data_IF_158751246826
#
_entry.id   IF_158751246826
#
_cell.length_a   1.000
_cell.length_b   1.000
_cell.length_c   1.000
_cell.angle_alpha   90.00
_cell.angle_beta   90.00
_cell.angle_gamma   90.00
#
_symmetry.space_group_name_H-M   'P 1'
#
loop_
_entity.id
_entity.type
_entity.pdbx_description
1 polymer ?
#
# COMPACT_ATOMS: atom_id res chain seq x y z
N UNK A 1 23.84 -14.28 21.55
CA UNK A 1 22.60 -15.08 21.12
C UNK A 1 21.90 -14.24 19.62
N UNK A 2 22.23 -14.48 19.07
CA UNK A 2 21.07 -14.08 18.13
C UNK A 2 19.71 -14.55 18.25
N UNK A 3 18.81 -13.98 18.55
CA UNK A 3 17.53 -14.48 18.36
C UNK A 3 17.09 -14.27 16.87
N UNK A 4 16.96 -15.76 16.38
CA UNK A 4 16.25 -15.84 15.34
C UNK A 4 14.67 -15.38 15.60
N UNK A 5 14.80 -14.12 14.51
CA UNK A 5 13.83 -13.12 14.16
C UNK A 5 12.36 -13.84 13.49
N UNK A 6 11.70 -14.55 14.08
CA UNK A 6 10.82 -15.57 13.18
C UNK A 6 9.31 -14.49 13.30
N UNK A 7 9.51 -13.31 12.00
CA UNK A 7 8.68 -12.84 11.51
C UNK A 7 7.29 -13.93 11.04
N UNK A 8 6.31 -13.83 11.98
CA UNK A 8 5.44 -15.43 11.85
C UNK A 8 4.48 -14.90 11.41
N UNK A 9 4.61 -14.99 9.75
CA UNK A 9 3.57 -14.95 8.81
C UNK A 9 3.08 -15.79 8.95
N UNK A 10 1.78 -16.32 9.58
CA UNK A 10 0.68 -17.16 9.15
C UNK A 10 0.70 -17.40 7.91
N UNK A 11 1.26 -18.47 7.27
CA UNK A 11 0.91 -19.43 6.18
C UNK A 11 -0.27 -19.76 6.42
N UNK A 12 -1.10 -19.05 5.84
CA UNK A 12 -2.36 -19.76 5.51
C UNK A 12 -2.01 -20.43 4.31
N UNK A 13 -1.49 -22.00 4.45
CA UNK A 13 -1.85 -22.50 3.18
C UNK A 13 -3.32 -22.60 2.69
N UNK A 14 -3.94 -21.68 1.80
CA UNK A 14 -4.80 -21.36 1.29
C UNK A 14 -4.65 -22.85 0.42
N UNK A 15 -4.82 -24.14 1.09
CA UNK A 15 -5.31 -25.59 0.21
C UNK A 15 -6.74 -25.23 -0.10
N UNK A 16 -7.39 -24.01 -0.59
CA UNK A 16 -8.54 -23.84 -1.82
C UNK A 16 -7.98 -24.19 -3.38
N UNK A 17 -8.99 -25.13 -4.00
CA UNK A 17 -8.41 -25.48 -5.01
C UNK A 17 -8.39 -24.75 -5.96
N UNK A 18 -6.88 -23.51 -6.27
CA UNK A 18 -6.31 -22.96 -7.25
C UNK A 18 -5.88 -24.05 -8.32
N UNK A 19 -6.89 -25.20 -8.92
CA UNK A 19 -6.08 -25.83 -10.02
C UNK A 19 -6.52 -25.03 -11.27
N UNK A 20 -4.99 -24.58 -11.65
CA UNK A 20 -4.38 -23.76 -12.39
C UNK A 20 -4.54 -22.33 -12.26
N UNK A 21 -3.49 -21.77 -11.26
CA UNK A 21 -2.72 -20.34 -11.73
C UNK A 21 -1.97 -20.50 -13.23
N UNK A 22 -2.51 -21.45 -14.34
CA UNK A 22 -1.93 -21.21 -15.52
C UNK A 22 -2.43 -19.82 -16.44
N UNK A 23 -3.01 -18.94 -15.52
CA UNK A 23 -3.45 -18.00 -16.57
C UNK A 23 -1.94 -17.19 -16.87
N UNK A 24 -1.30 -17.61 -17.68
CA UNK A 24 -0.30 -17.41 -19.04
C UNK A 24 -0.06 -15.62 -18.38
N UNK A 25 1.18 -15.69 -17.57
CA UNK A 25 1.39 -13.71 -17.70
C UNK A 25 0.77 -12.89 -18.62
N UNK A 26 -0.60 -12.33 -18.83
CA UNK A 26 -0.62 -11.61 -20.02
C UNK A 26 0.13 -10.39 -19.40
N UNK A 27 0.51 -9.87 -20.29
CA UNK A 27 1.05 -8.45 -20.31
C UNK A 27 0.56 -6.94 -20.92
N UNK A 28 -0.74 -7.43 -21.54
CA UNK A 28 -1.33 -7.03 -22.64
C UNK A 28 -1.83 -5.61 -22.06
N UNK A 29 -2.26 -4.59 -22.98
CA UNK A 29 -2.88 -3.27 -22.08
C UNK A 29 -4.18 -3.46 -21.47
N UNK A 30 -5.08 -4.47 -22.34
CA UNK A 30 -6.17 -5.00 -21.48
C UNK A 30 -5.96 -5.35 -20.12
N UNK A 31 -5.16 -6.34 -20.22
CA UNK A 31 -4.88 -6.78 -18.85
C UNK A 31 -4.95 -5.94 -17.59
N UNK A 32 -3.76 -5.21 -18.30
CA UNK A 32 -3.45 -3.61 -17.16
C UNK A 32 -4.50 -2.52 -17.00
N UNK A 33 -5.28 -2.61 -17.81
CA UNK A 33 -6.89 -1.87 -18.05
C UNK A 33 -7.46 -2.82 -16.98
N UNK A 34 -7.73 -3.84 -16.98
CA UNK A 34 -8.15 -4.74 -15.69
C UNK A 34 -8.04 -4.54 -14.48
N UNK A 35 -6.81 -4.21 -14.65
CA UNK A 35 -5.86 -4.16 -13.04
C UNK A 35 -5.95 -2.82 -12.76
N UNK A 36 -6.08 -1.88 -13.67
CA UNK A 36 -6.17 -0.74 -13.02
C UNK A 36 -7.68 -0.32 -12.86
N UNK A 37 -8.56 -0.57 -13.53
CA UNK A 37 -10.18 -0.34 -13.29
C UNK A 37 -10.81 -1.21 -11.15
N UNK A 38 -9.96 -2.03 -11.16
CA UNK A 38 -10.09 -2.44 -9.76
C UNK A 38 -9.34 -1.51 -8.52
N UNK A 39 -8.72 -0.61 -8.75
CA UNK A 39 -8.15 0.46 -8.47
C UNK A 39 -9.37 1.75 -8.21
N UNK A 40 -10.03 2.19 -7.20
CA UNK A 40 -11.06 3.04 -6.66
C UNK A 40 -10.48 4.58 -7.33
N UNK A 41 -10.26 4.37 -8.37
CA UNK A 41 -9.53 6.03 -8.93
C UNK A 41 -10.77 7.14 -8.65
N UNK A 42 -9.55 8.33 -8.34
CA UNK A 42 -10.62 9.61 -8.42
C UNK A 42 -10.46 10.65 -9.76
N UNK A 43 -9.23 10.06 -10.54
CA UNK A 43 -8.86 11.00 -11.61
C UNK A 43 -8.35 9.75 -13.04
N UNK A 44 -8.27 9.82 -13.77
CA UNK A 44 -8.55 9.00 -14.70
C UNK A 44 -7.29 9.49 -15.60
N UNK A 45 -6.77 10.51 -15.30
CA UNK A 45 -5.03 10.64 -15.62
C UNK A 45 -4.58 10.71 -15.30
N UNK A 46 -2.80 11.33 -15.49
CA UNK A 46 -1.86 11.32 -15.41
C UNK A 46 -1.52 12.76 -15.03
N UNK A 47 -1.17 12.93 -13.77
CA UNK A 47 -0.71 14.97 -13.22
C UNK A 47 0.68 14.44 -12.95
N UNK A 48 1.01 16.05 -13.03
CA UNK A 48 2.91 16.14 -13.26
C UNK A 48 2.67 16.38 -11.21
N UNK A 49 1.69 16.87 -10.60
CA UNK A 49 2.04 16.60 -8.84
C UNK A 49 0.37 16.05 -8.63
N UNK A 50 -0.05 14.99 -8.11
CA UNK A 50 -1.19 14.57 -7.79
C UNK A 50 -2.17 15.45 -6.86
N UNK A 51 -1.34 16.19 -5.37
CA UNK A 51 -1.63 16.92 -4.51
C UNK A 51 -2.21 17.86 -5.33
N UNK A 52 -1.85 18.39 -6.38
CA UNK A 52 -2.56 19.99 -6.97
C UNK A 52 -4.24 19.72 -7.44
N UNK A 53 -4.13 18.26 -7.70
CA UNK A 53 -5.64 17.88 -8.68
C UNK A 53 -6.60 18.04 -7.91
N UNK A 54 -7.80 17.97 -8.17
CA UNK A 54 -9.54 17.42 -7.24
C UNK A 54 -9.27 16.19 -7.23
N UNK A 55 -9.45 15.67 -6.59
CA UNK A 55 -10.09 14.14 -6.07
C UNK A 55 -11.60 14.02 -6.02
N UNK A 56 -11.95 13.34 -5.63
CA UNK A 56 -13.27 13.16 -4.53
C UNK A 56 -13.30 13.47 -3.05
N UNK A 57 -14.20 14.13 -2.83
CA UNK A 57 -14.72 14.19 -1.01
C UNK A 57 -14.88 13.01 -0.56
N UNK A 58 -13.95 12.88 0.53
CA UNK A 58 -14.32 11.63 1.83
C UNK A 58 -14.91 12.87 3.25
N UNK A 59 -16.11 12.18 3.36
CA UNK A 59 -16.90 12.67 4.36
C UNK A 59 -16.40 11.88 5.78
N UNK A 60 -16.39 12.71 7.31
CA UNK A 60 -16.07 12.29 8.85
C UNK A 60 -16.94 12.82 9.22
N UNK A 61 -17.98 12.50 9.98
CA UNK A 61 -18.98 13.32 10.79
C UNK A 61 -18.36 12.98 12.58
N UNK A 62 -17.28 12.28 12.29
CA UNK A 62 -17.31 11.33 13.86
C UNK A 62 -16.38 12.13 14.76
N UNK A 63 -16.73 12.63 16.04
CA UNK A 63 -16.23 13.68 16.51
C UNK A 63 -14.89 13.18 17.22
N UNK A 64 -13.44 14.48 17.88
CA UNK A 64 -12.46 13.72 18.06
C UNK A 64 -11.65 13.37 17.59
N UNK A 65 -11.63 13.28 15.75
CA UNK A 65 -11.30 12.73 14.80
C UNK A 65 -9.91 13.70 14.37
N UNK A 66 -8.65 13.75 13.85
CA UNK A 66 -7.70 14.25 13.15
C UNK A 66 -8.06 14.41 11.96
N UNK A 67 -8.25 15.90 11.26
CA UNK A 67 -9.19 15.74 9.69
C UNK A 67 -7.80 16.41 9.00
N UNK A 68 -7.73 15.31 8.04
CA UNK A 68 -6.41 15.60 7.23
C UNK A 68 -6.57 17.09 6.05
N UNK A 69 -8.02 17.06 6.01
CA UNK A 69 -8.30 18.20 5.05
C UNK A 69 -9.01 19.58 6.23
N UNK A 70 -10.36 19.65 5.59
CA UNK A 70 -11.39 20.88 6.76
C UNK A 70 -12.80 20.01 7.37
N UNK A 71 -12.81 21.03 8.67
CA UNK A 71 -13.82 20.95 9.23
C UNK A 71 -14.63 21.22 8.84
N UNK A 72 -16.14 21.04 8.38
CA UNK A 72 -17.05 22.02 7.67
C UNK A 72 -18.40 21.94 8.61
N UNK A 73 -18.73 22.68 9.04
CA UNK A 73 -19.98 22.59 10.06
C UNK A 73 -19.76 20.85 10.90
N UNK A 74 -18.77 21.28 12.12
CA UNK A 74 -18.48 19.69 12.85
C UNK A 74 -18.33 18.75 11.70
N UNK A 75 -18.40 18.70 10.43
CA UNK A 75 -17.71 17.40 9.45
C UNK A 75 -16.32 17.36 8.98
N UNK A 76 -15.18 16.84 9.20
CA UNK A 76 -14.28 16.39 8.84
C UNK A 76 -14.59 16.15 7.47
N UNK A 77 -14.10 16.97 5.99
CA UNK A 77 -13.72 16.88 4.79
C UNK A 77 -12.29 16.85 4.23
N UNK A 78 -11.79 16.10 3.40
CA UNK A 78 -10.73 15.87 2.48
C UNK A 78 -11.16 15.52 1.33
N UNK A 79 -9.59 15.68 0.60
CA UNK A 79 -9.99 15.29 -1.36
C UNK A 79 -8.58 13.95 -1.07
N UNK A 80 -9.37 12.72 -1.59
CA UNK A 80 -8.91 11.47 -2.10
C UNK A 80 -8.27 11.85 -3.19
N UNK A 81 -7.28 11.63 -3.31
CA UNK A 81 -6.27 11.51 -5.17
C UNK A 81 -5.86 10.11 -5.05
N UNK A 82 -6.57 9.46 -6.20
CA UNK A 82 -5.92 8.18 -7.01
C UNK A 82 -6.37 8.26 -8.32
N UNK A 83 -5.15 7.95 -8.72
CA UNK A 83 -4.80 7.45 -10.31
C UNK A 83 -3.76 6.63 -10.40
N UNK A 84 -4.90 5.54 -11.42
CA UNK A 84 -3.99 4.38 -11.84
C UNK A 84 -3.83 4.39 -13.12
N UNK A 85 -3.06 4.58 -14.09
CA UNK A 85 -3.26 4.39 -15.71
C UNK A 85 -2.35 3.78 -16.21
N UNK A 86 -2.82 2.58 -17.40
CA UNK A 86 -2.11 1.82 -18.33
C UNK A 86 -1.63 2.52 -19.82
N UNK A 87 -0.07 2.33 -20.17
CA UNK A 87 0.23 2.65 -21.18
C UNK A 87 1.01 1.90 -22.19
N UNK A 88 0.90 1.79 -23.59
CA UNK A 88 2.08 1.13 -23.82
C UNK A 88 3.04 2.26 -24.45
N UNK A 89 4.28 1.66 -23.64
CA UNK A 89 5.37 2.34 -24.13
C UNK A 89 6.87 1.40 -25.12
N UNK A 90 6.05 1.28 -26.30
CA UNK A 90 7.29 0.92 -27.04
C UNK A 90 7.41 -0.48 -27.39
N UNK A 91 6.32 -1.08 -27.20
CA UNK A 91 5.70 -2.45 -27.26
C UNK A 91 5.71 -2.42 -25.61
N UNK A 92 6.30 -1.97 -24.41
CA UNK A 92 6.44 -2.61 -22.94
C UNK A 92 5.02 -2.17 -22.31
N UNK A 93 4.06 -2.85 -21.72
CA UNK A 93 2.86 -2.16 -21.52
C UNK A 93 3.21 -1.83 -19.66
N UNK A 94 2.92 -0.27 -19.42
CA UNK A 94 3.31 0.03 -18.16
C UNK A 94 1.76 0.53 -17.46
N UNK A 95 2.27 0.43 -16.09
CA UNK A 95 0.83 1.09 -15.27
C UNK A 95 1.71 2.12 -14.17
N UNK A 96 0.78 3.09 -14.05
CA UNK A 96 1.81 4.28 -13.43
C UNK A 96 0.47 4.85 -12.42
N UNK A 97 1.36 4.99 -11.45
CA UNK A 97 0.30 5.03 -9.76
C UNK A 97 0.25 6.30 -9.56
N UNK A 98 -0.83 7.06 -9.23
CA UNK A 98 -0.63 8.24 -8.77
C UNK A 98 -1.54 8.32 -7.42
N UNK A 99 -0.77 8.98 -5.69
CA UNK A 99 -2.21 9.26 -5.11
C UNK A 99 -1.74 9.86 -3.75
N UNK A 100 -2.42 10.51 -3.44
CA UNK A 100 -2.28 11.07 -1.79
C UNK A 100 -2.02 10.73 -1.04
N UNK A 101 -2.33 9.27 -0.55
CA UNK A 101 -2.31 7.85 0.48
C UNK A 101 -3.49 8.39 1.57
N UNK A 102 -4.60 9.55 1.10
CA UNK A 102 -5.37 9.30 2.14
C UNK A 102 -6.27 8.24 2.13
N UNK A 103 -6.81 8.20 3.06
CA UNK A 103 -8.09 7.04 3.34
C UNK A 103 -9.64 7.16 2.39
N UNK A 104 -9.73 6.13 2.05
CA UNK A 104 -11.51 6.55 1.25
C UNK A 104 -12.54 6.82 2.72
N UNK A 105 -11.75 6.75 3.58
CA UNK A 105 -12.73 6.39 4.87
C UNK A 105 -12.46 7.15 5.97
N UNK A 106 -12.91 7.05 7.19
CA UNK A 106 -13.01 7.94 8.45
C UNK A 106 -11.53 7.06 8.76
N UNK A 107 -10.52 7.32 9.26
CA UNK A 107 -9.32 6.78 10.28
C UNK A 107 -9.35 7.19 11.45
N UNK A 108 -9.29 6.38 12.37
CA UNK A 108 -8.97 6.83 14.02
C UNK A 108 -7.53 6.93 13.89
N UNK A 109 -6.99 8.31 14.38
CA UNK A 109 -5.34 8.32 14.38
C UNK A 109 -5.31 8.52 15.96
N UNK A 110 -4.46 7.70 16.43
CA UNK A 110 -4.37 8.35 18.23
C UNK A 110 -3.37 9.21 18.50
N UNK A 111 -2.54 10.00 17.48
CA UNK A 111 -1.81 11.12 17.94
C UNK A 111 -1.69 11.12 16.41
N UNK A 112 -1.70 12.79 16.82
CA UNK A 112 -0.55 13.74 15.22
C UNK A 112 -1.98 13.70 14.03
N UNK A 113 -1.28 14.38 13.01
CA UNK A 113 -2.06 14.91 11.80
C UNK A 113 -1.32 13.73 10.77
N UNK A 114 -2.44 13.67 9.79
CA UNK A 114 -2.28 12.59 8.64
C UNK A 114 -2.14 13.80 7.57
N UNK A 115 -1.59 13.74 6.69
CA UNK A 115 -1.19 14.74 5.19
C UNK A 115 -1.06 13.92 3.92
N UNK A 116 -1.46 15.05 2.94
CA UNK A 116 -1.36 14.37 1.53
C UNK A 116 0.00 14.06 1.17
N UNK A 117 0.34 13.17 0.53
CA UNK A 117 1.53 12.77 -0.08
C UNK A 117 1.78 12.87 -1.51
N UNK A 118 2.76 13.23 -2.07
CA UNK A 118 2.97 13.04 -3.61
C UNK A 118 3.43 11.71 -3.61
N UNK A 119 3.24 10.99 -3.65
CA UNK A 119 3.15 9.27 -4.30
C UNK A 119 3.05 9.45 -5.91
N UNK A 120 4.39 9.12 -6.84
CA UNK A 120 3.88 8.47 -8.30
C UNK A 120 5.38 7.69 -9.05
N UNK A 121 4.62 6.67 -9.42
CA UNK A 121 5.69 6.01 -9.64
C UNK A 121 4.88 5.17 -11.18
N UNK A 122 6.06 4.70 -11.96
CA UNK A 122 5.35 3.75 -13.05
C UNK A 122 6.44 2.81 -12.99
N UNK A 123 5.85 1.43 -13.40
CA UNK A 123 6.60 -0.32 -13.56
C UNK A 123 5.90 -0.51 -15.00
N UNK A 124 6.20 -1.54 -15.13
CA UNK A 124 6.11 -2.06 -16.61
C UNK A 124 5.18 -3.32 -15.49
N UNK A 125 4.06 -3.05 -16.41
CA UNK A 125 2.67 -4.18 -16.05
C UNK A 125 3.08 -5.96 -16.33
N UNK A 126 2.88 -6.80 -14.85
CA UNK A 126 3.31 -7.84 -15.47
C UNK A 126 4.51 -8.44 -16.41
N UNK A 127 5.34 -7.98 -16.27
CA UNK A 127 6.68 -8.14 -17.13
C UNK A 127 6.72 -10.03 -17.27
N UNK A 128 7.22 -10.32 -17.81
CA UNK A 128 7.29 -12.03 -18.14
C UNK A 128 8.71 -12.55 -16.89
N UNK A 129 8.34 -12.94 -15.92
CA UNK A 129 9.87 -13.10 -15.07
C UNK A 129 9.55 -14.47 -15.27
N UNK A 130 10.84 -15.32 -15.46
CA UNK A 130 10.67 -16.69 -14.97
C UNK A 130 10.32 -17.13 -13.94
N UNK A 131 9.42 -17.97 -13.82
CA UNK A 131 9.05 -18.70 -12.38
C UNK A 131 10.15 -19.05 -11.55
N UNK A 132 10.79 -19.57 -12.43
CA UNK A 132 12.01 -20.14 -12.03
C UNK A 132 13.68 -18.95 -11.76
N UNK A 133 12.91 -18.05 -12.11
CA UNK A 133 13.94 -17.06 -11.45
C UNK A 133 12.77 -16.26 -11.00
N UNK A 134 12.25 -16.54 -9.74
CA UNK A 134 12.53 -15.89 -8.21
C UNK A 134 13.59 -15.14 -8.56
N UNK A 135 13.49 -14.02 -8.57
CA UNK A 135 15.01 -13.48 -8.47
C UNK A 135 15.53 -13.42 -7.35
N UNK A 136 15.57 -13.73 -6.09
CA UNK A 136 16.25 -14.57 -5.12
C UNK A 136 15.68 -16.09 -4.66
N UNK A 137 16.34 -17.14 -4.68
CA UNK A 137 15.66 -18.43 -4.12
C UNK A 137 16.28 -18.36 -3.08
N UNK A 138 15.12 -18.61 -2.08
CA UNK A 138 15.08 -18.62 -1.05
C UNK A 138 15.13 -20.05 -0.24
N UNK A 139 16.53 -20.61 0.42
CA UNK A 139 16.83 -21.77 0.85
C UNK A 139 16.59 -22.02 2.01
N UNK A 140 16.49 -21.09 2.88
CA UNK A 140 16.35 -20.67 4.18
C UNK A 140 14.99 -19.65 4.89
N UNK A 141 14.39 -20.27 5.98
CA UNK A 141 13.93 -19.43 6.39
C UNK A 141 14.57 -18.24 6.76
N UNK A 142 15.71 -18.01 6.96
CA UNK A 142 16.25 -17.19 7.81
C UNK A 142 16.68 -15.76 6.26
N UNK A 143 17.03 -16.37 5.02
CA UNK A 143 17.24 -15.49 3.95
C UNK A 143 15.46 -15.34 3.31
N UNK A 144 14.60 -15.60 3.20
CA UNK A 144 13.19 -15.74 3.43
C UNK A 144 12.70 -14.32 4.01
N UNK A 145 12.98 -14.67 5.59
CA UNK A 145 13.02 -13.40 6.57
C UNK A 145 13.81 -12.09 6.24
N UNK A 146 15.15 -12.20 5.70
CA UNK A 146 15.94 -11.06 5.77
C UNK A 146 15.24 -10.28 4.23
N UNK A 147 15.13 -11.43 3.34
CA UNK A 147 14.03 -10.44 1.92
C UNK A 147 12.51 -9.87 2.05
N UNK A 148 11.79 -10.55 3.21
CA UNK A 148 10.83 -9.78 3.65
C UNK A 148 10.39 -8.95 4.81
N UNK A 149 12.06 -8.60 5.50
CA UNK A 149 11.74 -7.81 6.53
C UNK A 149 12.45 -7.03 6.75
N UNK A 150 13.49 -7.04 5.48
CA UNK A 150 14.35 -5.62 5.20
C UNK A 150 13.07 -4.76 4.90
N UNK A 151 13.21 -3.81 5.99
CA UNK A 151 12.58 -2.15 4.65
C UNK A 151 13.07 -1.96 3.17
N UNK A 152 12.36 -2.48 2.42
CA UNK A 152 11.98 -2.57 1.12
C UNK A 152 12.24 -0.76 0.74
N UNK A 153 14.24 -1.17 0.51
CA UNK A 153 13.50 0.67 -0.31
C UNK A 153 14.15 0.42 -1.74
N UNK A 154 13.65 1.68 -2.57
CA UNK A 154 13.45 1.91 -4.10
C UNK A 154 14.50 1.44 -4.99
N UNK A 155 15.73 0.99 -3.88
CA UNK A 155 17.19 0.72 -4.52
C UNK A 155 16.48 -0.96 -5.03
N UNK A 156 16.09 -1.32 -3.37
CA UNK A 156 16.00 -3.29 -4.00
C UNK A 156 14.48 -3.09 -4.71
N UNK A 157 14.04 -2.59 -5.42
CA UNK A 157 13.50 -3.22 -6.90
C UNK A 157 14.07 -3.63 -7.60
N UNK A 158 13.91 -4.54 -8.34
CA UNK A 158 14.32 -5.59 -9.48
C UNK A 158 14.34 -4.22 -10.60
N UNK A 159 15.58 -3.92 -11.09
CA UNK A 159 15.51 -3.50 -12.96
C UNK A 159 14.61 -3.91 -13.82
N UNK A 160 14.09 -5.13 -13.60
CA UNK A 160 13.09 -5.50 -14.63
C UNK A 160 11.76 -4.99 -14.84
N UNK A 161 12.13 -4.65 -13.62
CA UNK A 161 10.40 -4.04 -13.02
C UNK A 161 10.84 -2.77 -14.27
N UNK A 162 11.32 -2.34 -14.66
CA UNK A 162 11.50 -0.68 -15.07
C UNK A 162 10.79 0.36 -13.92
N UNK A 163 10.97 0.06 -12.95
CA UNK A 163 10.56 1.36 -12.16
C UNK A 163 10.83 2.79 -11.90
N UNK A 164 10.18 3.84 -12.05
CA UNK A 164 10.37 5.43 -11.77
C UNK A 164 9.41 5.78 -11.07
N UNK A 165 10.44 6.56 -10.67
CA UNK A 165 9.41 7.39 -9.11
C UNK A 165 9.58 8.69 -9.54
N UNK A 166 8.32 9.41 -9.68
CA UNK A 166 8.00 11.00 -9.99
C UNK A 166 8.32 12.06 -8.99
N UNK A 167 7.17 11.20 -7.85
CA UNK A 167 7.05 11.55 -6.64
C UNK A 167 8.13 11.85 -5.59
N UNK A 168 7.28 11.97 -4.24
CA UNK A 168 8.15 12.24 -2.82
C UNK A 168 9.07 11.07 -2.27
N UNK A 169 10.58 11.46 -1.64
CA UNK A 169 11.10 10.23 -1.27
C UNK A 169 10.78 9.30 -0.49
N UNK A 170 9.64 9.70 0.55
CA UNK A 170 8.83 8.83 1.48
C UNK A 170 8.53 7.02 0.67
N UNK A 171 8.54 6.53 -0.63
CA UNK A 171 8.95 5.80 -0.72
C UNK A 171 10.04 4.77 -0.46
N UNK A 172 10.77 5.32 0.13
CA UNK A 172 11.88 4.01 0.91
C UNK A 172 11.52 2.79 1.46
N UNK A 173 10.30 3.67 2.35
CA UNK A 173 9.77 2.36 2.95
C UNK A 173 8.38 1.72 2.84
N UNK A 174 7.71 1.90 1.65
CA UNK A 174 6.86 1.41 0.46
C UNK A 174 6.85 0.41 0.32
N UNK A 175 6.29 -0.65 0.58
CA UNK A 175 6.36 -1.66 -0.29
C UNK A 175 5.27 -1.76 -1.67
N UNK A 176 3.88 -0.47 -1.51
CA UNK A 176 3.46 -0.88 -2.36
C UNK A 176 2.26 0.41 -2.73
N UNK A 177 1.32 0.15 -3.16
CA UNK A 177 -0.09 1.22 -3.41
C UNK A 177 -1.00 0.39 -2.96
N UNK A 178 -2.13 0.50 -2.27
CA UNK A 178 -3.30 -0.44 -2.29
C UNK A 178 -4.07 0.13 -3.50
N UNK A 179 -5.59 -0.49 -3.17
CA UNK A 179 -6.10 -0.37 -4.84
C UNK A 179 -7.22 0.42 -4.03
N UNK A 180 -6.98 1.29 -2.78
CA UNK A 180 -8.00 1.87 -2.38
C UNK A 180 -6.94 3.50 -2.40
N UNK A 181 -5.82 3.36 -2.62
CA UNK A 181 -4.71 4.54 -2.94
C UNK A 181 -3.60 4.50 -1.68
N UNK A 182 -4.12 4.05 -0.59
CA UNK A 182 -3.69 3.65 0.81
C UNK A 182 -1.74 3.22 0.63
N UNK A 183 -0.73 3.77 1.07
CA UNK A 183 0.21 3.08 1.04
C UNK A 183 0.11 1.98 2.16
N UNK A 184 1.19 0.64 1.44
CA UNK A 184 1.26 -0.45 1.78
C UNK A 184 2.96 -0.62 2.46
N UNK A 185 3.35 -0.16 3.31
CA UNK A 185 4.91 -0.33 3.85
C UNK A 185 4.81 -1.40 4.07
N UNK A 186 5.80 -1.56 4.83
CA UNK A 186 7.13 -3.18 5.32
C UNK A 186 6.24 -3.76 6.28
N UNK A 187 5.90 -5.23 6.31
CA UNK A 187 5.33 -5.78 7.79
C UNK A 187 5.79 -5.34 9.12
N UNK A 188 7.35 -4.48 8.77
CA UNK A 188 7.93 -4.72 10.24
C UNK A 188 7.88 -3.20 10.29
N UNK A 189 7.60 -2.87 11.06
CA UNK A 189 7.56 -1.47 12.08
C UNK A 189 8.77 -0.59 12.03
N UNK A 190 8.68 1.24 12.12
CA UNK A 190 10.18 1.77 11.71
C UNK A 190 11.18 1.10 12.97
N UNK A 191 11.23 0.28 13.72
CA UNK A 191 11.60 -0.27 14.87
C UNK A 191 11.75 -1.30 15.03
N UNK A 192 11.62 -2.21 13.17
CA UNK A 192 11.94 -3.68 12.55
C UNK A 192 11.35 -4.65 13.75
N UNK A 193 10.41 -4.65 14.15
CA UNK A 193 9.04 -5.48 15.31
C UNK A 193 7.87 -4.89 14.28
N UNK A 194 7.68 -6.43 14.58
CA UNK A 194 5.70 -7.23 14.51
C UNK A 194 4.99 -5.90 14.91
N UNK A 195 4.28 -4.96 14.25
CA UNK A 195 3.45 -3.58 14.63
C UNK A 195 2.09 -4.28 15.21
N UNK A 196 1.84 -5.47 15.09
CA UNK A 196 0.56 -6.18 15.90
C UNK A 196 0.96 -7.11 17.02
N UNK A 197 1.84 -7.96 16.54
CA UNK A 197 2.73 -9.08 17.52
C UNK A 197 3.91 -8.91 18.24
N UNK A 198 4.45 -7.72 18.86
CA UNK A 198 5.43 -7.86 18.71
C UNK A 198 6.34 -8.95 19.61
N UNK A 199 7.47 -9.27 20.14
CA UNK A 199 8.38 -9.48 21.01
C UNK A 199 8.05 -9.45 22.58
N UNK A 200 8.47 -10.10 23.14
CA UNK A 200 8.22 -10.09 24.74
C UNK A 200 8.84 -8.73 25.24
N UNK A 201 7.89 -7.70 25.66
CA UNK A 201 8.57 -5.77 26.11
C UNK A 201 8.36 -5.27 24.99
N UNK A 202 8.15 -5.46 24.39
CA UNK A 202 7.91 -4.43 22.88
C UNK A 202 6.44 -3.67 23.34
N UNK A 203 5.89 -2.91 22.54
CA UNK A 203 4.69 -2.22 22.55
C UNK A 203 3.94 -2.35 21.12
N UNK A 204 2.71 -3.04 21.33
CA UNK A 204 2.00 -3.26 19.89
C UNK A 204 1.48 -1.76 19.18
N UNK A 205 1.88 -1.42 18.35
CA UNK A 205 1.50 -0.16 17.29
C UNK A 205 -0.29 -0.25 17.47
N UNK A 206 -1.06 1.11 18.32
CA UNK A 206 -2.60 0.91 17.99
C UNK A 206 -3.24 1.13 16.66
N UNK A 207 -3.89 0.32 15.67
CA UNK A 207 -4.16 0.15 14.82
C UNK A 207 -5.61 -0.07 14.39
N UNK A 208 -6.25 0.68 13.28
CA UNK A 208 -7.62 0.72 13.08
C UNK A 208 -8.19 -1.38 12.41
N UNK A 209 -9.79 -1.25 12.53
CA UNK A 209 -10.31 -2.11 12.09
C UNK A 209 -9.72 -2.83 11.46
N UNK A 210 -9.23 -2.18 10.76
CA UNK A 210 -8.19 -2.54 8.99
C UNK A 210 -7.05 -2.46 9.16
N UNK A 211 -6.36 -2.70 10.34
CA UNK A 211 -4.70 -2.99 10.79
C UNK A 211 -4.14 -1.80 9.69
N UNK A 212 -4.71 -0.53 9.96
CA UNK A 212 -3.88 0.64 9.60
C UNK A 212 -3.48 1.19 10.34
N UNK A 213 -2.72 2.39 10.27
CA UNK A 213 -2.35 3.61 11.67
C UNK A 213 -1.48 4.95 10.43
N UNK A 214 -1.56 5.53 11.57
CA UNK A 214 -0.70 6.97 11.44
C UNK A 214 0.81 6.47 11.86
N UNK A 215 1.81 7.45 10.78
CA UNK A 215 2.96 7.13 11.45
C UNK A 215 2.82 8.46 12.04
N UNK A 216 4.08 8.81 12.95
CA UNK A 216 4.22 9.99 13.74
C UNK A 216 4.24 11.27 12.47
N UNK A 217 5.28 10.84 11.33
CA UNK A 217 5.28 11.80 10.13
C UNK A 217 3.92 12.14 9.31
N UNK A 218 2.65 11.24 10.04
CA UNK A 218 1.35 11.77 9.27
C UNK A 218 0.98 10.83 8.12
N UNK A 219 1.56 9.64 8.13
CA UNK A 219 1.41 8.79 6.88
C UNK A 219 0.32 7.53 7.42
N UNK A 220 -1.22 7.74 6.90
CA UNK A 220 -2.05 6.65 7.36
C UNK A 220 -1.26 5.24 5.42
N UNK A 221 -1.16 4.06 6.60
CA UNK A 221 -0.88 3.33 5.34
C UNK A 221 -1.16 1.87 6.41
N UNK A 222 -0.86 0.80 5.40
CA UNK A 222 -1.13 -0.69 5.68
C UNK A 222 0.21 -0.89 6.02
N UNK A 223 0.11 -2.24 6.93
CA UNK A 223 1.32 -3.25 7.17
C UNK A 223 1.13 -4.83 6.32
N UNK A 224 0.02 -5.14 6.34
CA UNK A 224 -0.54 -5.69 5.53
C UNK A 224 -1.68 -5.84 4.64
N UNK A 225 -1.92 -6.45 3.42
CA UNK A 225 -3.61 -6.46 3.20
C UNK A 225 -4.32 -6.82 3.82
N UNK A 226 -5.68 -6.10 3.43
CA UNK A 226 -6.73 -6.49 4.90
C UNK A 226 -7.96 -6.36 4.06
N UNK A 227 -9.42 -6.87 4.62
CA UNK A 227 -10.48 -7.36 3.77
C UNK A 227 -10.74 -5.71 3.65
N UNK A 228 -10.66 -4.03 4.24
CA UNK A 228 -11.19 -3.10 3.86
C UNK A 228 -9.84 -2.99 2.56
N UNK A 229 -9.20 -3.17 2.26
CA UNK A 229 -8.74 -2.56 0.68
C UNK A 229 -9.84 -2.69 0.01
N UNK A 230 -10.33 -4.35 -0.25
CA UNK A 230 -11.46 -5.15 -1.38
C UNK A 230 -12.47 -4.82 -0.67
N UNK A 231 -12.72 -4.65 0.32
CA UNK A 231 -14.63 -4.73 0.91
C UNK A 231 -14.31 -3.78 1.96
N UNK A 232 -14.22 -2.32 1.79
CA UNK A 232 -14.24 -1.79 3.35
C UNK A 232 -15.81 -1.95 3.89
N UNK A 233 -15.46 -1.61 5.41
CA UNK A 233 -17.12 -1.79 5.67
C UNK A 233 -17.91 -0.25 5.97
N UNK A 234 -19.24 -0.83 5.52
CA UNK A 234 -20.16 0.15 5.41
C UNK A 234 -19.43 1.18 6.31
N UNK A 235 -19.44 2.24 6.59
CA UNK A 235 -19.39 3.30 7.59
C UNK A 235 -18.27 3.05 8.00
N UNK A 236 -17.97 4.36 9.33
CA UNK A 236 -16.59 4.52 9.93
C UNK A 236 -15.99 3.24 10.41
N UNK A 237 -14.85 3.16 10.10
CA UNK A 237 -14.25 2.28 11.27
C UNK A 237 -13.27 2.94 12.74
N UNK A 238 -14.31 2.89 13.35
CA UNK A 238 -13.52 3.82 14.78
C UNK A 238 -12.95 3.50 15.52
N UNK A 239 -12.42 2.47 15.58
CA UNK A 239 -11.52 1.96 16.63
C UNK A 239 -10.22 1.71 16.39
N UNK A 240 -9.15 2.62 16.44
CA UNK A 240 -8.03 1.61 16.83
C UNK A 240 -8.09 1.02 18.37
N UNK A 241 -7.71 -0.21 18.30
CA UNK A 241 -7.85 -1.54 19.05
C UNK A 241 -6.32 -0.98 20.01
#
# INVERSE_FOLDING_TARGET
>A
MASERICLITLVLFYAHFTNVQSATSNSLSDCQAVASSFRTTINYTASNITATTGVNVTCSQSGLVCPGQTINGVCVWQRKLSAVCRNASGTIKIRIQTNGLPPRCADVPSGTFAELNVDFEVNFNPSVSINSLNQNFSSISTLSQTICTLTSVSTVPSASGFVSYGATLLSTASGVSVDGVMIFSPDSANNIDPFYPPAGGTAESVDACLAHCQVSGVYHYHIATGCQVNPPTGNVSSCA
#
